data_IF_914167742898
#
_entry.id   IF_914167742898
#
_cell.length_a   1.000
_cell.length_b   1.000
_cell.length_c   1.000
_cell.angle_alpha   90.00
_cell.angle_beta   90.00
_cell.angle_gamma   90.00
#
_symmetry.space_group_name_H-M   'P 1'
#
loop_
_entity.id
_entity.type
_entity.pdbx_description
1 polymer ?
#
# COMPACT_ATOMS: atom_id res chain seq x y z
N UNK A 1 31.43 -0.07 15.20
CA UNK A 1 30.83 0.09 14.30
C UNK A 1 30.63 1.18 13.37
N UNK A 2 30.19 1.14 11.95
CA UNK A 2 29.95 2.11 11.24
C UNK A 2 28.18 2.31 11.62
N UNK A 3 28.44 3.96 11.87
CA UNK A 3 26.92 4.25 11.59
C UNK A 3 26.69 4.33 10.30
N UNK A 4 25.59 3.99 9.97
CA UNK A 4 24.74 3.93 8.62
C UNK A 4 24.45 5.52 8.66
N UNK A 5 24.29 5.89 7.72
CA UNK A 5 24.17 7.43 7.12
C UNK A 5 23.20 7.65 5.87
N UNK A 6 21.73 6.65 5.36
CA UNK A 6 21.29 6.62 4.20
C UNK A 6 21.01 7.88 4.15
N UNK A 7 21.35 7.95 2.24
CA UNK A 7 20.98 9.29 1.77
C UNK A 7 19.26 9.28 1.14
N UNK A 8 18.63 7.87 1.45
CA UNK A 8 17.28 7.52 1.26
C UNK A 8 17.32 6.06 2.50
N UNK A 9 15.54 6.55 2.82
CA UNK A 9 14.88 5.51 3.60
C UNK A 9 13.73 5.31 2.78
N UNK A 10 13.17 3.70 2.91
CA UNK A 10 11.89 3.86 2.27
C UNK A 10 11.31 2.73 3.24
N UNK A 11 10.18 3.07 3.14
CA UNK A 11 9.77 1.91 4.32
C UNK A 11 7.70 2.13 3.84
N UNK A 12 7.13 1.02 4.02
CA UNK A 12 6.09 1.26 4.06
C UNK A 12 5.31 0.63 5.57
N UNK A 13 4.10 0.51 5.22
CA UNK A 13 2.66 -0.62 6.19
C UNK A 13 2.16 -1.28 5.98
N UNK A 14 1.46 -2.64 6.54
CA UNK A 14 0.66 -3.20 6.26
C UNK A 14 -0.72 -2.86 7.06
N UNK A 15 -1.61 -3.43 6.68
CA UNK A 15 -2.91 -3.37 7.70
C UNK A 15 -2.64 -4.00 9.06
N UNK A 16 -3.04 -3.38 9.72
CA UNK A 16 -3.23 -4.00 10.98
C UNK A 16 -3.99 -3.41 12.17
N UNK A 17 -4.64 -4.06 13.05
CA UNK A 17 -5.21 -4.02 14.36
C UNK A 17 -5.25 -2.25 14.98
N UNK A 18 -4.42 -1.45 14.71
CA UNK A 18 -4.48 -0.23 15.47
C UNK A 18 -5.98 1.17 14.81
N UNK A 19 -5.64 1.97 15.91
CA UNK A 19 -6.83 3.06 15.45
C UNK A 19 -6.33 4.39 14.65
N UNK A 20 -6.82 4.86 14.03
CA UNK A 20 -5.88 6.15 13.21
C UNK A 20 -5.12 7.01 14.12
N UNK A 21 -5.31 7.21 15.75
CA UNK A 21 -4.32 7.95 16.64
C UNK A 21 -2.76 6.70 16.35
N UNK A 22 -3.28 5.75 16.53
CA UNK A 22 -2.21 5.23 17.08
C UNK A 22 -1.49 5.10 15.77
N UNK A 23 -1.91 4.91 14.58
CA UNK A 23 -1.14 4.73 13.23
C UNK A 23 -0.58 6.41 12.92
N UNK A 24 -1.00 7.57 13.42
CA UNK A 24 -0.79 8.56 13.62
C UNK A 24 0.60 8.99 14.65
N UNK A 25 0.71 8.72 15.56
CA UNK A 25 1.74 8.91 17.18
C UNK A 25 2.78 7.59 16.54
N UNK A 26 2.14 6.78 16.23
CA UNK A 26 3.21 5.27 16.35
C UNK A 26 4.25 5.48 15.34
N UNK A 27 4.10 5.95 13.76
CA UNK A 27 4.49 6.35 12.88
C UNK A 27 5.12 7.81 12.94
N UNK A 28 4.84 8.55 13.60
CA UNK A 28 5.53 9.92 13.66
C UNK A 28 6.91 9.57 15.28
N UNK A 29 6.58 8.74 15.71
CA UNK A 29 7.41 8.32 17.27
C UNK A 29 9.24 8.08 16.11
N UNK A 30 8.50 6.59 14.79
CA UNK A 30 9.39 6.27 13.77
C UNK A 30 10.50 6.92 13.04
N UNK A 31 9.86 7.83 12.71
CA UNK A 31 9.63 9.14 11.94
C UNK A 31 11.00 9.90 12.52
N UNK A 32 10.74 10.01 13.36
CA UNK A 32 11.08 10.83 14.68
C UNK A 32 12.87 10.30 14.98
N UNK A 33 12.90 9.10 14.57
CA UNK A 33 14.21 8.63 14.97
C UNK A 33 14.67 8.86 13.61
N UNK A 34 13.99 8.46 12.45
CA UNK A 34 14.97 8.33 11.68
C UNK A 34 15.37 9.55 10.64
N UNK A 35 14.67 10.93 10.85
CA UNK A 35 14.96 12.23 10.10
C UNK A 35 16.23 12.58 10.58
N UNK A 36 16.71 12.23 11.85
CA UNK A 36 18.05 12.65 11.88
C UNK A 36 18.97 11.48 11.00
N UNK A 37 18.43 10.81 11.00
CA UNK A 37 19.78 9.81 10.70
C UNK A 37 19.76 9.69 8.85
N UNK A 38 18.51 10.02 8.08
CA UNK A 38 18.53 9.79 6.86
C UNK A 38 18.27 11.47 6.02
N UNK A 39 18.57 11.27 5.24
CA UNK A 39 18.71 12.68 4.17
C UNK A 39 16.95 12.95 3.36
N UNK A 40 16.61 11.60 3.13
CA UNK A 40 15.18 11.45 2.76
C UNK A 40 14.40 10.47 3.01
N UNK A 41 13.34 10.73 3.50
CA UNK A 41 12.66 9.36 3.86
C UNK A 41 11.61 9.38 2.93
N UNK A 42 10.85 8.41 2.82
CA UNK A 42 9.34 7.52 1.82
C UNK A 42 9.09 6.74 2.51
N UNK A 43 8.25 6.71 2.65
CA UNK A 43 6.93 6.45 3.89
C UNK A 43 5.73 5.94 2.39
N UNK A 44 5.65 4.67 2.17
CA UNK A 44 4.58 4.34 0.98
C UNK A 44 3.89 3.73 1.96
N UNK A 45 2.28 4.29 1.32
CA UNK A 45 0.72 3.67 1.26
C UNK A 45 1.40 2.08 1.27
N UNK A 46 0.23 1.22 2.08
CA UNK A 46 -0.12 0.11 2.09
C UNK A 46 -1.39 0.04 0.72
N UNK A 47 -0.99 -1.24 -0.46
CA UNK A 47 -2.12 -1.19 -1.64
C UNK A 47 -2.98 -1.66 -1.54
N UNK A 48 -4.26 -1.68 -1.90
CA UNK A 48 -5.39 -2.65 -2.09
C UNK A 48 -4.81 -3.83 -2.01
N UNK A 49 -5.00 -4.93 -1.15
CA UNK A 49 -5.02 -6.40 -0.99
C UNK A 49 -7.00 -6.67 -2.34
N UNK A 50 -6.06 -7.76 -3.06
CA UNK A 50 -7.46 -8.57 -3.63
C UNK A 50 -8.32 -9.23 -2.57
N UNK A 51 -9.66 -9.67 -2.71
CA UNK A 51 -10.40 -10.58 -1.47
C UNK A 51 -10.50 -11.80 -2.24
N UNK A 52 -8.80 -12.31 -3.03
CA UNK A 52 -9.58 -13.28 -4.09
C UNK A 52 -7.71 -13.87 -4.14
N UNK A 53 -7.56 -14.74 -4.16
CA UNK A 53 -6.24 -15.40 -5.15
C UNK A 53 -6.05 -15.16 -6.28
N UNK A 54 -5.33 -14.67 -7.10
CA UNK A 54 -5.15 -14.04 -8.27
C UNK A 54 -4.77 -14.66 -9.02
N UNK A 55 -3.42 -15.50 -8.89
CA UNK A 55 -3.33 -16.65 -10.03
C UNK A 55 -3.99 -17.61 -9.93
N UNK A 56 -4.94 -17.99 -8.68
CA UNK A 56 -6.13 -19.01 -9.07
C UNK A 56 -7.08 -18.83 -9.77
N UNK A 57 -7.60 -17.45 -9.81
CA UNK A 57 -8.77 -16.45 -10.69
C UNK A 57 -8.06 -16.83 -12.31
N UNK A 58 -7.28 -16.44 -12.27
CA UNK A 58 -6.91 -16.08 -13.77
C UNK A 58 -6.17 -17.59 -14.30
N UNK A 59 -5.92 -18.40 -13.41
CA UNK A 59 -5.51 -20.24 -13.97
C UNK A 59 -6.61 -20.55 -14.26
N UNK A 60 -7.85 -20.64 -13.73
CA UNK A 60 -9.46 -20.93 -13.58
C UNK A 60 -10.27 -20.48 -14.84
N UNK A 61 -10.03 -18.91 -14.84
CA UNK A 61 -10.28 -18.60 -16.43
C UNK A 61 -9.47 -19.26 -17.95
N UNK A 62 -8.41 -18.92 -17.70
CA UNK A 62 -7.70 -19.79 -18.81
C UNK A 62 -8.24 -20.85 -19.22
N UNK A 63 -8.17 -21.93 -17.90
CA UNK A 63 -8.97 -22.97 -18.57
C UNK A 63 -10.28 -23.35 -18.44
N UNK A 64 -10.98 -22.37 -18.56
CA UNK A 64 -12.45 -21.72 -18.23
C UNK A 64 -12.68 -22.46 -20.10
N UNK A 65 -13.51 -22.94 -20.76
CA UNK A 65 -13.58 -23.41 -22.15
C UNK A 65 -14.37 -22.19 -22.29
N UNK A 66 -14.26 -21.60 -24.09
CA UNK A 66 -14.52 -20.45 -24.75
C UNK A 66 -16.24 -20.55 -24.67
N UNK A 67 -16.82 -21.37 -24.69
CA UNK A 67 -18.90 -21.57 -24.38
C UNK A 67 -19.14 -21.24 -23.51
N UNK A 68 -18.31 -21.11 -22.31
CA UNK A 68 -19.12 -20.68 -20.78
C UNK A 68 -18.85 -19.28 -20.74
N UNK A 69 -19.87 -18.81 -20.53
CA UNK A 69 -20.19 -17.82 -20.33
C UNK A 69 -20.11 -17.51 -18.69
N UNK A 70 -19.59 -17.02 -18.04
CA UNK A 70 -19.64 -16.22 -16.95
C UNK A 70 -18.37 -16.95 -16.14
N UNK A 71 -16.67 -16.55 -16.35
CA UNK A 71 -15.60 -16.89 -16.02
C UNK A 71 -15.44 -15.89 -14.98
N UNK A 72 -14.56 -16.45 -13.48
CA UNK A 72 -14.93 -15.12 -12.75
C UNK A 72 -13.55 -13.52 -13.07
N UNK A 73 -14.92 -12.54 -12.57
CA UNK A 73 -13.73 -11.20 -13.08
C UNK A 73 -12.53 -11.21 -12.03
N UNK A 74 -11.54 -11.89 -12.35
CA UNK A 74 -10.54 -11.58 -11.60
C UNK A 74 -10.00 -9.79 -11.24
N UNK A 75 -11.39 -9.32 -10.20
CA UNK A 75 -11.21 -7.96 -9.79
C UNK A 75 -11.96 -7.95 -9.51
N UNK A 76 -12.19 -6.42 -8.44
CA UNK A 76 -12.35 -5.81 -7.11
C UNK A 76 -12.25 -4.87 -6.47
N UNK A 77 -13.00 -3.85 -6.24
CA UNK A 77 -13.16 -2.62 -6.14
C UNK A 77 -12.07 -2.09 -5.27
N UNK A 78 -11.21 -1.00 -5.38
CA UNK A 78 -10.12 -0.78 -4.98
C UNK A 78 -10.39 -0.65 -3.24
N UNK A 79 -9.97 -1.03 -2.44
CA UNK A 79 -9.88 -1.00 -0.43
C UNK A 79 -11.04 -1.10 -0.06
N UNK A 80 -11.04 -0.70 1.42
CA UNK A 80 -12.03 -0.43 2.27
C UNK A 80 -12.25 0.64 2.93
N UNK A 81 -13.15 1.39 3.85
CA UNK A 81 -12.69 2.34 4.62
C UNK A 81 -11.67 2.70 5.49
N UNK A 82 -11.36 1.52 6.03
CA UNK A 82 -10.56 1.27 7.11
C UNK A 82 -8.92 1.38 6.18
N UNK A 83 -8.41 1.21 4.81
CA UNK A 83 -7.29 1.63 3.91
C UNK A 83 -6.70 3.12 3.92
N UNK A 84 -8.50 3.93 3.55
CA UNK A 84 -8.38 5.11 3.47
C UNK A 84 -7.95 5.70 5.42
N UNK A 85 -8.33 5.83 5.75
CA UNK A 85 -8.47 6.04 7.69
C UNK A 85 -7.11 5.64 7.77
N UNK A 86 -6.26 5.07 7.57
CA UNK A 86 -4.67 4.51 7.89
C UNK A 86 -3.99 5.27 6.69
N UNK A 87 -4.26 5.37 5.78
CA UNK A 87 -3.77 6.71 4.73
C UNK A 87 -3.42 7.88 4.91
N UNK A 88 -4.66 8.19 5.88
CA UNK A 88 -4.71 9.77 6.13
C UNK A 88 -3.53 9.74 7.30
N UNK A 89 -3.97 9.09 8.45
CA UNK A 89 -3.13 8.85 9.62
C UNK A 89 -2.03 8.65 9.19
N UNK A 90 -1.36 7.94 8.24
CA UNK A 90 0.20 8.12 7.77
C UNK A 90 0.79 9.38 7.26
N UNK A 91 -0.43 9.80 6.59
CA UNK A 91 0.05 11.38 5.30
C UNK A 91 0.25 12.02 6.44
N UNK A 92 -0.94 11.97 7.70
CA UNK A 92 -0.75 12.92 8.61
C UNK A 92 0.19 12.88 9.72
N UNK A 93 1.41 11.70 9.62
CA UNK A 93 2.39 11.70 10.42
C UNK A 93 3.61 12.34 9.63
N UNK A 94 3.76 11.74 8.34
CA UNK A 94 4.68 12.31 7.28
C UNK A 94 4.97 13.76 7.46
N UNK A 95 3.74 14.33 7.59
CA UNK A 95 3.45 15.92 7.10
C UNK A 95 4.23 16.64 8.41
N UNK A 96 4.11 16.21 9.14
CA UNK A 96 5.13 16.68 10.48
C UNK A 96 6.53 17.04 10.00
N UNK A 97 7.04 16.31 9.16
CA UNK A 97 8.20 16.27 9.23
C UNK A 97 9.10 17.00 7.65
N UNK A 98 9.99 17.57 7.80
CA UNK A 98 10.31 18.24 6.17
C UNK A 98 10.85 16.96 5.30
N UNK A 99 11.64 16.26 5.65
CA UNK A 99 12.41 15.52 5.20
C UNK A 99 11.82 14.16 4.61
N UNK A 100 10.17 14.02 4.89
CA UNK A 100 9.76 12.70 4.82
C UNK A 100 8.10 13.05 3.35
N UNK A 101 8.47 11.61 2.34
CA UNK A 101 7.32 12.22 1.88
C UNK A 101 6.14 11.19 1.64
N UNK A 102 5.29 10.98 2.05
CA UNK A 102 4.39 10.03 1.92
C UNK A 102 4.00 9.67 0.36
N UNK A 103 4.13 8.79 0.16
CA UNK A 103 3.69 7.95 -1.80
C UNK A 103 1.77 7.42 -1.81
N UNK A 104 1.45 7.59 -2.35
CA UNK A 104 0.31 6.11 -2.58
C UNK A 104 0.63 5.52 -3.99
N UNK A 105 0.71 4.48 -4.17
CA UNK A 105 1.23 3.38 -5.43
C UNK A 105 -0.63 3.43 -5.61
N UNK A 106 -1.34 3.23 -4.59
CA UNK A 106 -3.19 2.66 -4.78
C UNK A 106 -3.36 3.16 -6.00
N UNK A 107 -3.38 3.95 -6.63
CA UNK A 107 -3.86 4.44 -8.38
C UNK A 107 -3.16 3.78 -9.20
N UNK A 108 -1.83 3.47 -9.30
CA UNK A 108 -1.54 2.88 -10.08
C UNK A 108 -1.71 1.40 -9.81
N UNK A 109 -1.73 0.79 -8.82
CA UNK A 109 -2.01 -0.75 -8.77
C UNK A 109 -3.19 -1.12 -8.88
N UNK A 110 -4.33 -0.14 -8.93
CA UNK A 110 -5.69 -0.52 -8.95
C UNK A 110 -6.05 1.34 -9.54
N UNK A 111 -6.49 0.81 -10.94
CA UNK A 111 -6.42 2.40 -12.04
C UNK A 111 -8.14 2.67 -12.16
N UNK A 112 -8.52 3.81 -11.97
CA UNK A 112 -9.43 3.90 -11.83
C UNK A 112 -10.67 3.47 -10.86
N UNK A 113 -9.66 3.06 -9.52
CA UNK A 113 -10.32 2.34 -8.53
C UNK A 113 -10.52 0.77 -8.31
N UNK A 114 -10.20 -0.01 -9.46
CA UNK A 114 -10.70 -1.25 -9.76
C UNK A 114 -9.21 -2.44 -9.67
N UNK A 115 -8.78 -2.92 -9.01
CA UNK A 115 -8.09 -3.77 -8.83
C UNK A 115 -8.08 -4.92 -9.85
N UNK A 116 -7.04 -5.67 -10.30
CA UNK A 116 -7.24 -6.50 -11.44
C UNK A 116 -6.00 -7.45 -10.34
N UNK A 117 -6.64 -8.96 -10.93
CA UNK A 117 -4.93 -9.92 -10.62
C UNK A 117 -4.09 -9.57 -11.66
N UNK A 118 -4.05 -8.82 -12.85
CA UNK A 118 -3.52 -8.83 -13.83
C UNK A 118 -3.47 -7.19 -14.43
N UNK A 119 -2.57 -6.54 -14.75
CA UNK A 119 -2.48 -5.12 -15.29
C UNK A 119 -2.14 -5.41 -17.38
N UNK A 120 -0.80 -5.42 -16.83
CA UNK A 120 0.02 -5.79 -18.64
C UNK A 120 0.34 -7.46 -18.87
N UNK A 121 0.53 -8.24 -18.65
CA UNK A 121 1.14 -9.62 -18.95
C UNK A 121 1.45 -10.33 -17.99
#
# INVERSE_FOLDING_TARGET
>A
MQTLKPDLFIFGSAAAAYTPQQWTEGTARVLARLSPAATRIVLLADTPALPFDGPDCLMQNALCPAWREGGQSCTSKAGNADAAAIRHALQAAASRFPNVEFVDMGPHICPNGICRAELDG
#
